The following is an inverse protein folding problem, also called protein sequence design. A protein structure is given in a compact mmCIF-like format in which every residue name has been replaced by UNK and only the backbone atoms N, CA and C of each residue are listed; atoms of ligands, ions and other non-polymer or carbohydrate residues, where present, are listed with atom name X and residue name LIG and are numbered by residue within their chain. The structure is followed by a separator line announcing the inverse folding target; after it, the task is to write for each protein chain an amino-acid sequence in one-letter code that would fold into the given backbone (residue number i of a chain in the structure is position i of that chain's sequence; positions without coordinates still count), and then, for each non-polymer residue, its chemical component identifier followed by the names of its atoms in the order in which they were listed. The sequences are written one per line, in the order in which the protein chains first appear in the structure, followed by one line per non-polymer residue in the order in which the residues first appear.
data_IF_418808780874
#
_entry.id   IF_418808780874
#
_cell.length_a   1.000
_cell.length_b   1.000
_cell.length_c   1.000
_cell.angle_alpha   90.00
_cell.angle_beta   90.00
_cell.angle_gamma   90.00
#
_symmetry.space_group_name_H-M   'P 1'
#
loop_
_entity.id
_entity.type
_entity.pdbx_description
1 polymer ?
#
# COMPACT_ATOMS: atom_id res chain seq x y z
N UNK A 1 -19.27 13.35 25.27
CA UNK A 1 -18.26 13.37 25.30
C UNK A 1 -17.19 12.71 24.16
N UNK A 2 -16.02 13.33 23.10
CA UNK A 2 -15.49 12.05 22.58
C UNK A 2 -14.71 11.73 23.71
N UNK A 3 -14.20 10.20 23.46
CA UNK A 3 -13.59 9.41 24.26
C UNK A 3 -12.52 8.40 23.32
N UNK A 4 -12.90 8.58 22.16
CA UNK A 4 -12.46 7.20 21.44
C UNK A 4 -12.19 8.15 20.27
N UNK A 5 -10.94 7.48 19.02
CA UNK A 5 -10.78 8.42 17.69
C UNK A 5 -10.59 7.15 16.96
N UNK A 6 -11.04 6.89 15.88
CA UNK A 6 -10.76 6.07 14.89
C UNK A 6 -9.75 6.44 13.78
N UNK A 7 -8.90 5.77 13.30
CA UNK A 7 -8.21 6.60 12.22
C UNK A 7 -8.27 5.33 11.10
N UNK A 8 -7.91 5.80 10.26
CA UNK A 8 -8.03 5.36 8.22
C UNK A 8 -6.47 5.37 8.24
N UNK A 9 -5.54 4.38 8.05
CA UNK A 9 -4.04 4.38 8.04
C UNK A 9 -3.85 4.67 7.22
N UNK A 10 -4.33 4.32 5.65
CA UNK A 10 -3.74 4.06 4.43
C UNK A 10 -4.18 5.57 3.82
N UNK A 11 -3.29 6.51 3.24
CA UNK A 11 -3.32 7.76 3.21
C UNK A 11 -3.89 8.77 4.27
N UNK A 12 -4.40 8.32 5.68
CA UNK A 12 -4.83 9.25 6.38
C UNK A 12 -3.26 9.52 6.92
N UNK A 13 -2.89 8.82 7.91
CA UNK A 13 -1.53 8.62 8.94
C UNK A 13 -0.83 8.04 8.00
N UNK A 14 -0.60 6.83 6.51
CA UNK A 14 0.58 6.35 6.26
C UNK A 14 0.72 7.16 4.89
N UNK A 15 1.37 7.55 4.30
CA UNK A 15 1.53 7.88 2.53
C UNK A 15 1.94 6.43 2.09
N UNK A 16 0.70 6.01 1.71
CA UNK A 16 0.62 4.86 1.45
C UNK A 16 1.32 4.81 -0.44
N UNK A 17 0.83 6.22 -0.69
CA UNK A 17 1.06 5.76 -1.97
C UNK A 17 2.90 6.25 -2.59
N UNK A 18 3.28 6.87 -1.49
CA UNK A 18 4.45 6.80 -1.60
C UNK A 18 5.83 5.41 -1.25
N UNK A 19 4.88 4.72 -0.18
CA UNK A 19 4.92 3.55 -0.12
C UNK A 19 5.09 2.32 -1.60
N UNK A 20 3.92 3.01 -2.24
CA UNK A 20 3.49 1.51 -3.38
C UNK A 20 4.41 2.31 -4.38
N UNK A 21 4.76 3.24 -4.54
CA UNK A 21 6.00 3.97 -5.50
C UNK A 21 7.31 3.54 -5.51
N UNK A 22 7.31 3.23 -4.18
CA UNK A 22 8.94 2.63 -3.96
C UNK A 22 9.21 1.10 -3.65
N UNK A 23 7.83 0.53 -3.85
CA UNK A 23 8.28 -0.82 -3.51
C UNK A 23 8.10 -1.12 -4.92
N UNK A 24 6.62 -0.55 -6.27
CA UNK A 24 6.91 -0.74 -7.46
C UNK A 24 8.33 -0.50 -8.18
N UNK A 25 8.98 0.76 -7.81
CA UNK A 25 10.20 0.97 -8.40
C UNK A 25 11.20 -0.02 -7.88
N UNK A 26 11.21 -0.96 -7.27
CA UNK A 26 12.29 -1.82 -6.37
C UNK A 26 11.86 -2.83 -7.26
N UNK A 27 10.86 -3.41 -6.86
CA UNK A 27 10.48 -4.68 -7.63
C UNK A 27 10.62 -4.75 -9.53
N UNK A 28 10.38 -3.44 -10.62
CA UNK A 28 10.79 -3.54 -11.42
C UNK A 28 12.05 -3.45 -11.52
N UNK A 29 12.75 -2.90 -10.92
CA UNK A 29 14.34 -2.97 -10.99
C UNK A 29 15.21 -4.06 -10.24
N UNK A 30 14.42 -4.61 -9.60
CA UNK A 30 14.69 -6.41 -9.36
C UNK A 30 14.94 -7.11 -10.50
N UNK A 31 14.03 -6.97 -11.24
CA UNK A 31 13.48 -7.76 -12.61
C UNK A 31 14.31 -6.66 -13.88
N UNK A 32 15.32 -6.01 -13.68
CA UNK A 32 15.75 -5.75 -14.68
C UNK A 32 15.25 -4.20 -15.75
N UNK A 33 13.58 -4.07 -15.26
CA UNK A 33 12.97 -2.93 -15.40
C UNK A 33 13.58 -1.65 -14.98
N UNK A 34 13.92 -0.56 -15.73
CA UNK A 34 14.11 0.79 -15.41
C UNK A 34 12.58 1.51 -15.17
N UNK A 35 12.46 1.65 -13.96
CA UNK A 35 11.47 2.53 -13.51
C UNK A 35 11.04 3.91 -14.05
N UNK A 36 11.26 4.25 -15.71
CA UNK A 36 10.20 5.34 -15.77
C UNK A 36 9.33 5.83 -15.73
N UNK A 37 9.01 6.99 -15.81
CA UNK A 37 7.98 7.89 -15.50
C UNK A 37 6.27 6.96 -16.57
N UNK A 38 6.98 6.50 -17.74
CA UNK A 38 6.20 5.78 -18.92
C UNK A 38 5.88 4.84 -18.60
N UNK A 39 6.33 3.57 -17.58
CA UNK A 39 6.21 2.31 -17.46
C UNK A 39 5.33 2.41 -16.08
N UNK A 40 5.74 3.49 -14.93
CA UNK A 40 4.88 3.94 -13.68
C UNK A 40 3.52 4.17 -14.18
N UNK A 41 3.29 5.34 -14.89
CA UNK A 41 2.02 5.62 -15.18
C UNK A 41 1.11 4.47 -16.14
N UNK A 42 2.19 3.50 -17.03
CA UNK A 42 1.39 2.87 -17.52
C UNK A 42 0.66 1.40 -16.55
N UNK A 43 1.73 1.06 -15.59
CA UNK A 43 1.58 0.26 -14.45
C UNK A 43 0.34 0.82 -13.59
N UNK A 44 -0.13 2.15 -13.47
CA UNK A 44 -1.02 2.80 -12.88
C UNK A 44 -2.50 2.43 -13.31
N UNK A 45 -2.24 3.05 -14.39
CA UNK A 45 -3.48 2.51 -15.54
C UNK A 45 -4.12 1.37 -15.87
N UNK A 46 -3.00 0.49 -15.52
CA UNK A 46 -3.68 -1.21 -15.58
C UNK A 46 -4.31 -1.62 -14.06
N UNK A 47 -3.28 -0.82 -13.13
CA UNK A 47 -3.70 -0.72 -11.88
C UNK A 47 -5.48 -0.98 -11.57
N UNK A 48 -4.96 0.21 -12.10
CA UNK A 48 -6.99 0.94 -11.85
C UNK A 48 -7.89 0.48 -12.40
N UNK A 49 -7.27 -0.26 -13.68
CA UNK A 49 -8.39 -1.33 -14.36
C UNK A 49 -8.75 -2.20 -13.88
N UNK A 50 -7.64 -3.02 -12.92
CA UNK A 50 -8.32 -4.57 -12.37
C UNK A 50 -8.76 -4.59 -11.26
N UNK A 51 -8.46 -2.95 -10.38
CA UNK A 51 -9.38 -3.04 -9.11
C UNK A 51 -10.99 -2.36 -9.59
N UNK A 52 -10.82 -2.07 -10.57
CA UNK A 52 -12.08 -1.93 -11.08
C UNK A 52 -13.02 -2.91 -11.80
N UNK A 53 -12.35 -3.75 -12.09
CA UNK A 53 -13.16 -5.27 -12.05
C UNK A 53 -13.68 -6.00 -10.83
N UNK A 54 -12.01 -6.39 -9.92
CA UNK A 54 -12.83 -6.27 -9.03
C UNK A 54 -14.10 -5.74 -8.31
N UNK A 55 -14.58 -4.54 -8.24
CA UNK A 55 -15.05 -4.00 -7.59
C UNK A 55 -16.58 -4.46 -8.25
N UNK A 56 -16.56 -4.94 -9.57
CA UNK A 56 -17.37 -5.53 -10.15
C UNK A 56 -17.92 -6.71 -10.27
N UNK A 57 -17.38 -7.31 -9.22
CA UNK A 57 -17.12 -8.65 -8.86
C UNK A 57 -17.19 -9.49 -10.05
N UNK A 58 -16.12 -8.84 -11.26
CA UNK A 58 -15.57 -10.03 -12.29
C UNK A 58 -13.97 -10.31 -11.82
N UNK A 59 -13.32 -9.69 -11.20
CA UNK A 59 -12.02 -10.21 -10.46
C UNK A 59 -11.67 -10.98 -9.15
N UNK A 60 -10.98 -11.90 -8.55
CA UNK A 60 -10.64 -12.46 -7.48
C UNK A 60 -9.59 -10.99 -7.11
N UNK A 61 -9.14 -10.79 -5.72
CA UNK A 61 -8.31 -9.50 -5.20
C UNK A 61 -6.86 -10.54 -5.96
N UNK A 62 -7.10 -12.28 -5.74
CA UNK A 62 -5.48 -12.50 -6.09
C UNK A 62 -5.05 -12.37 -7.81
N UNK A 63 -6.34 -12.13 -8.70
CA UNK A 63 -6.50 -12.18 -9.83
C UNK A 63 -5.71 -10.86 -10.13
N UNK A 64 -6.35 -9.63 -9.53
CA UNK A 64 -6.33 -8.36 -9.84
C UNK A 64 -4.67 -8.15 -9.37
N UNK A 65 -3.94 -8.41 -8.42
CA UNK A 65 -2.44 -9.04 -8.06
C UNK A 65 -1.66 -9.07 -9.33
N UNK A 66 -1.96 -10.17 -9.64
CA UNK A 66 -1.47 -11.05 -10.87
C UNK A 66 -1.49 -10.39 -12.22
N UNK A 67 -2.68 -10.46 -12.52
CA UNK A 67 -2.84 -10.34 -13.97
C UNK A 67 -2.27 -8.43 -13.89
N UNK A 68 -2.21 -7.35 -13.19
CA UNK A 68 -1.76 -6.32 -13.51
C UNK A 68 0.07 -5.88 -14.14
N UNK A 69 0.87 -7.36 -13.57
CA UNK A 69 2.47 -7.71 -13.84
C UNK A 69 1.91 -8.70 -14.86
N UNK A 70 1.01 -9.42 -15.60
CA UNK A 70 1.04 -9.78 -16.24
C UNK A 70 0.40 -9.19 -17.46
N UNK A 71 -0.23 -8.35 -17.53
CA UNK A 71 -0.72 -6.85 -18.30
C UNK A 71 1.04 -6.39 -18.88
N UNK A 72 1.37 -6.14 -17.81
CA UNK A 72 2.98 -4.80 -17.81
C UNK A 72 3.76 -5.53 -18.67
N UNK A 73 4.01 -6.88 -18.01
CA UNK A 73 5.05 -7.60 -18.37
C UNK A 73 5.51 -7.85 -20.27
N UNK A 74 3.86 -8.11 -20.13
CA UNK A 74 3.50 -8.67 -21.78
C UNK A 74 3.73 -7.53 -22.75
N UNK A 75 3.37 -6.27 -22.47
CA UNK A 75 3.40 -5.19 -23.19
C UNK A 75 4.87 -4.74 -23.05
N UNK A 76 5.89 -4.94 -22.04
CA UNK A 76 7.39 -4.66 -22.20
C UNK A 76 8.13 -5.82 -22.25
N UNK A 77 7.84 -6.75 -22.93
CA UNK A 77 8.47 -7.93 -23.20
C UNK A 77 9.54 -8.85 -22.32
N UNK A 78 8.55 -8.53 -20.61
CA UNK A 78 9.48 -8.87 -19.84
C UNK A 78 8.95 -10.97 -19.47
N UNK A 79 9.92 -11.33 -19.49
CA UNK A 79 9.82 -12.41 -18.78
C UNK A 79 9.82 -12.98 -17.18
N UNK A 80 8.95 -12.96 -16.39
CA UNK A 80 8.99 -12.22 -15.46
C UNK A 80 7.80 -13.48 -14.78
N UNK A 81 7.48 -14.52 -13.93
CA UNK A 81 6.77 -14.85 -13.15
C UNK A 81 5.40 -13.90 -12.78
N UNK A 82 4.13 -13.16 -12.94
CA UNK A 82 3.82 -12.38 -12.41
C UNK A 82 3.59 -12.70 -10.52
N UNK A 83 3.47 -13.88 -10.37
CA UNK A 83 3.24 -14.54 -9.01
C UNK A 83 4.89 -13.77 -7.85
N UNK A 84 5.55 -14.21 -8.84
CA UNK A 84 7.10 -13.54 -8.13
C UNK A 84 7.10 -12.07 -7.95
N UNK A 85 6.83 -11.22 -9.15
CA UNK A 85 6.73 -9.89 -9.08
C UNK A 85 5.44 -9.59 -7.94
N UNK A 86 4.76 -9.92 -7.70
CA UNK A 86 3.81 -9.84 -6.91
C UNK A 86 4.22 -9.75 -5.21
N UNK A 87 4.90 -11.42 -5.17
CA UNK A 87 5.52 -11.59 -3.89
C UNK A 87 6.42 -10.76 -3.50
N UNK A 88 7.45 -10.14 -4.79
CA UNK A 88 8.59 -9.23 -4.22
C UNK A 88 7.83 -7.72 -3.81
N UNK A 89 6.82 -7.60 -4.55
CA UNK A 89 6.15 -6.20 -4.23
C UNK A 89 5.35 -6.13 -2.97
N UNK A 90 4.69 -6.96 -2.64
CA UNK A 90 4.10 -7.22 -1.25
C UNK A 90 5.23 -7.39 -0.48
N UNK A 91 6.40 -8.27 0.04
CA UNK A 91 7.61 -8.17 0.96
C UNK A 91 7.83 -6.61 0.63
N UNK A 92 8.48 -5.44 -0.79
CA UNK A 92 9.18 -4.19 -0.39
C UNK A 92 8.14 -3.85 0.41
N UNK A 93 6.42 -3.46 0.16
CA UNK A 93 5.05 -2.59 0.69
C UNK A 93 5.21 -3.15 2.04
N UNK A 94 5.45 -4.25 2.68
CA UNK A 94 5.65 -4.25 4.06
C UNK A 94 6.78 -3.65 5.01
N UNK A 95 8.12 -3.23 4.15
CA UNK A 95 8.97 -2.80 5.12
C UNK A 95 8.48 -1.25 5.75
N UNK A 96 9.16 -0.78 6.30
CA UNK A 96 8.52 0.20 6.91
C UNK A 96 7.82 1.26 6.32
N UNK A 97 6.76 1.91 6.44
CA UNK A 97 6.20 2.73 5.53
C UNK A 97 6.30 4.24 6.00
N UNK A 98 6.07 5.50 4.96
CA UNK A 98 6.23 6.63 5.47
C UNK A 98 5.03 7.60 5.44
N UNK A 99 5.24 8.05 6.87
CA UNK A 99 4.12 8.94 7.42
C UNK A 99 4.00 10.31 7.08
N UNK A 100 3.11 10.43 6.82
CA UNK A 100 2.62 12.20 6.42
C UNK A 100 3.85 13.15 7.87
N UNK A 101 4.26 14.05 7.28
CA UNK A 101 4.66 14.93 8.08
C UNK A 101 4.36 15.51 9.55
N UNK A 102 3.13 15.49 9.45
CA UNK A 102 2.22 15.87 10.94
C UNK A 102 1.47 14.57 11.77
N UNK A 103 1.85 13.27 11.21
CA UNK A 103 0.89 12.11 11.39
C UNK A 103 1.63 12.12 13.60
N UNK A 104 3.14 12.10 13.38
CA UNK A 104 3.48 12.01 14.68
C UNK A 104 2.81 13.24 15.52
N UNK A 105 3.14 14.36 15.32
CA UNK A 105 2.54 15.48 15.91
C UNK A 105 0.80 15.08 16.49
N UNK A 106 0.41 15.02 15.51
CA UNK A 106 -1.25 14.66 15.51
C UNK A 106 -1.51 13.74 16.70
N UNK A 107 -0.77 12.43 16.88
CA UNK A 107 -0.80 11.65 17.41
C UNK A 107 -0.37 11.66 19.07
N UNK A 108 0.80 12.69 18.95
CA UNK A 108 1.40 13.20 20.63
C UNK A 108 0.24 14.00 21.10
N UNK A 109 -0.23 14.61 20.32
CA UNK A 109 -1.19 15.93 21.06
C UNK A 109 -2.59 15.15 21.56
N UNK A 110 -2.79 14.15 20.79
CA UNK A 110 -4.14 13.59 21.55
C UNK A 110 -3.72 12.45 22.15
N UNK A 111 -2.99 11.87 22.59
CA UNK A 111 -2.29 10.69 23.49
C UNK A 111 -2.15 11.02 24.73
N UNK A 112 -3.47 10.48 25.59
CA UNK A 112 -3.80 10.46 26.96
C UNK A 112 -4.80 11.45 26.86
N UNK A 113 -5.45 12.47 25.85
CA UNK A 113 -6.57 12.57 25.87
C UNK A 113 -7.77 12.00 25.93
N UNK A 114 -7.47 11.41 24.15
CA UNK A 114 -8.49 9.99 23.73
C UNK A 114 -7.90 8.57 23.60
N UNK A 115 -8.81 7.67 23.26
CA UNK A 115 -8.39 6.27 23.27
C UNK A 115 -7.94 6.25 21.46
N UNK A 116 -7.39 5.89 20.98
CA UNK A 116 -6.95 5.70 19.56
C UNK A 116 -6.79 4.28 18.87
N UNK A 117 -7.22 4.24 17.97
CA UNK A 117 -7.38 2.93 17.29
C UNK A 117 -7.29 2.89 15.80
N UNK A 118 -6.41 2.57 14.92
CA UNK A 118 -6.83 2.19 13.96
C UNK A 118 -7.03 1.43 13.29
N UNK A 119 -8.06 1.51 11.93
CA UNK A 119 -8.61 0.65 11.67
C UNK A 119 -8.38 0.62 9.61
N UNK A 120 -7.88 -1.10 9.69
CA UNK A 120 -7.02 -1.33 8.41
C UNK A 120 -8.18 -1.60 7.33
N UNK A 121 -8.16 -1.26 6.50
CA UNK A 121 -9.27 -2.07 5.46
C UNK A 121 -9.22 -2.91 4.42
N UNK A 122 -8.12 -3.68 4.88
CA UNK A 122 -7.53 -4.88 4.49
C UNK A 122 -7.98 -6.11 5.36
N UNK A 123 -8.38 -5.96 6.19
CA UNK A 123 -8.70 -6.42 7.61
C UNK A 123 -9.61 -6.33 8.79
N UNK A 124 -10.84 -6.56 9.23
CA UNK A 124 -11.33 -6.64 10.37
C UNK A 124 -10.68 -5.94 11.52
N UNK A 125 -9.30 -5.83 11.36
CA UNK A 125 -8.28 -5.80 12.69
C UNK A 125 -8.30 -3.96 12.96
N UNK A 126 -9.23 -3.78 14.14
CA UNK A 126 -8.51 -2.80 15.02
C UNK A 126 -7.42 -2.66 15.63
N UNK A 127 -6.77 -1.75 15.61
CA UNK A 127 -5.29 -2.07 16.61
C UNK A 127 -5.64 -1.00 17.69
N UNK A 128 -5.34 -0.93 18.58
CA UNK A 128 -5.25 0.00 19.56
C UNK A 128 -3.91 0.50 20.15
N UNK A 129 -3.65 2.26 19.79
CA UNK A 129 -2.34 2.73 19.88
C UNK A 129 -2.50 3.21 21.53
N UNK A 130 -1.20 2.68 21.56
CA UNK A 130 -0.81 2.56 23.58
C UNK A 130 -0.22 3.58 23.76
N UNK A 131 1.26 4.18 22.71
CA UNK A 131 1.94 4.74 22.67
C UNK A 131 2.60 5.19 21.56
N UNK A 132 2.81 6.95 21.12
CA UNK A 132 3.59 7.06 19.77
C UNK A 132 4.72 6.68 19.51
N UNK A 133 5.52 5.46 20.32
CA UNK A 133 6.76 4.54 19.84
C UNK A 133 6.14 3.58 19.34
N UNK A 134 5.04 3.15 19.65
CA UNK A 134 4.57 1.47 19.05
C UNK A 134 4.03 1.91 17.99
N UNK A 135 3.57 3.39 17.29
CA UNK A 135 3.09 3.31 15.86
C UNK A 135 4.30 3.06 14.84
N UNK A 136 5.78 3.26 15.21
CA UNK A 136 6.57 3.22 14.32
C UNK A 136 7.19 1.79 13.89
N UNK A 137 6.60 0.85 14.77
CA UNK A 137 6.68 -1.05 14.81
C UNK A 137 5.34 -1.08 13.48
N UNK A 138 4.62 -0.41 13.04
CA UNK A 138 3.88 -1.10 12.00
C UNK A 138 4.06 -0.54 10.27
#
# INVERSE_FOLDING_TARGET
MVQNILFDLDETLLDFKRSESRALSNMLRHIGVEPTEQVISRYSEINKSRWKLLEQGLLTRQQVKESRYEILFAELGVDCPAAEATAYYEDQLSQKGFLFPDTIKLLETLHGKYRMYIVSKGGSKVLSISSAPLFWAL
#
